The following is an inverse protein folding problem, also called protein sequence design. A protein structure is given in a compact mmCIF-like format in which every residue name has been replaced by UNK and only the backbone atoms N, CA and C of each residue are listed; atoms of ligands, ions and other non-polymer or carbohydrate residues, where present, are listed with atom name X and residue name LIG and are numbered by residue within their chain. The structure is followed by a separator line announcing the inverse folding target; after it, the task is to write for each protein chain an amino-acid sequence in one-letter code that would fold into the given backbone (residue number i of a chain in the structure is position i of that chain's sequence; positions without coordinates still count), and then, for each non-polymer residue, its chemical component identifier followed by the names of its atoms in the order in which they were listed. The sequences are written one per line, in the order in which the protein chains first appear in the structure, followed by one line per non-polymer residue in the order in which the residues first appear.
data_IF_818972100459
#
_entry.id   IF_818972100459
#
_cell.length_a   1.000
_cell.length_b   1.000
_cell.length_c   1.000
_cell.angle_alpha   90.00
_cell.angle_beta   90.00
_cell.angle_gamma   90.00
#
_symmetry.space_group_name_H-M   'P 1'
#
loop_
_entity.id
_entity.type
_entity.pdbx_description
1 polymer ?
#
# COMPACT_ATOMS: atom_id res chain seq x y z
N UNK A 1 32.36 59.19 44.56
CA UNK A 1 32.25 57.82 44.37
C UNK A 1 31.23 56.76 43.61
N UNK A 2 31.29 56.03 43.38
CA UNK A 2 30.61 54.91 42.33
C UNK A 2 29.13 54.91 42.26
N UNK A 3 28.32 55.05 41.07
CA UNK A 3 26.93 54.39 41.07
C UNK A 3 26.95 53.57 40.39
N UNK A 4 26.94 52.30 40.95
CA UNK A 4 26.73 50.77 40.34
C UNK A 4 25.15 50.76 39.95
N UNK A 5 24.80 50.43 38.58
CA UNK A 5 23.48 50.06 38.13
C UNK A 5 23.85 48.80 37.53
N UNK A 6 23.21 47.65 38.98
CA UNK A 6 23.12 46.65 37.95
C UNK A 6 21.87 46.76 36.96
N UNK A 7 22.27 46.07 35.76
CA UNK A 7 21.02 45.53 34.91
C UNK A 7 21.67 44.16 34.83
N UNK A 8 19.74 43.74 35.31
CA UNK A 8 19.24 42.24 35.11
C UNK A 8 19.07 42.02 34.00
N UNK A 9 19.97 41.32 33.50
CA UNK A 9 19.40 40.53 32.29
C UNK A 9 17.95 39.29 32.27
N UNK A 10 16.86 39.75 31.97
CA UNK A 10 15.69 39.28 32.35
C UNK A 10 15.41 38.14 30.79
N UNK A 11 16.28 36.64 31.34
CA UNK A 11 15.94 36.49 30.21
C UNK A 11 14.66 35.64 30.35
N UNK A 12 13.76 35.94 29.26
CA UNK A 12 12.13 35.35 29.15
C UNK A 12 12.58 34.06 28.59
N UNK A 13 12.32 32.89 29.36
CA UNK A 13 12.77 31.46 28.50
C UNK A 13 11.22 31.64 28.65
N UNK A 14 10.84 31.54 27.49
CA UNK A 14 10.00 31.23 25.95
C UNK A 14 9.54 29.40 26.43
N UNK A 15 8.91 28.99 27.27
CA UNK A 15 8.36 27.49 27.27
C UNK A 15 7.95 27.51 26.10
N UNK A 16 8.35 26.89 24.96
CA UNK A 16 7.68 26.06 23.65
C UNK A 16 6.86 25.21 24.64
N UNK A 17 5.54 25.61 24.27
CA UNK A 17 4.63 24.72 24.64
C UNK A 17 4.49 23.11 23.81
N UNK A 18 4.98 22.43 24.32
CA UNK A 18 4.93 20.81 23.66
C UNK A 18 3.72 20.59 23.67
N UNK A 19 2.89 20.77 22.26
CA UNK A 19 1.97 20.55 21.87
C UNK A 19 2.18 19.28 21.93
N UNK A 20 0.94 18.35 22.51
CA UNK A 20 1.27 16.92 22.45
C UNK A 20 1.27 16.16 21.08
N UNK A 21 2.56 15.50 20.77
CA UNK A 21 2.24 14.63 19.25
C UNK A 21 1.27 13.70 19.82
N UNK A 22 0.10 14.53 19.29
CA UNK A 22 -0.72 14.03 18.53
C UNK A 22 -0.71 12.81 17.26
N UNK A 23 -0.24 11.42 17.74
CA UNK A 23 -0.06 10.88 16.94
C UNK A 23 -1.31 10.66 16.03
N UNK A 24 -1.32 11.15 14.43
CA UNK A 24 -2.01 10.95 13.42
C UNK A 24 -1.56 9.33 12.88
N UNK A 25 -2.09 8.64 14.11
CA UNK A 25 -2.56 7.19 13.27
C UNK A 25 -3.58 7.71 12.48
N UNK A 26 -2.57 7.98 11.17
CA UNK A 26 -3.48 8.21 9.58
C UNK A 26 -4.43 7.10 9.39
N UNK A 27 -5.40 7.59 9.93
CA UNK A 27 -6.93 6.24 9.81
C UNK A 27 -6.82 6.59 8.15
N UNK A 28 -6.34 6.96 7.10
CA UNK A 28 -6.13 6.34 5.85
C UNK A 28 -7.13 5.05 5.46
N UNK A 29 -7.78 4.68 4.39
CA UNK A 29 -8.35 3.85 4.04
C UNK A 29 -7.20 2.73 3.29
N UNK A 30 -7.21 1.75 3.60
CA UNK A 30 -5.87 0.71 3.06
C UNK A 30 -6.93 0.85 1.46
N UNK A 31 -6.38 1.19 0.86
CA UNK A 31 -6.56 1.73 -0.97
C UNK A 31 -5.92 0.46 -2.09
N UNK A 32 -6.81 -0.25 -2.17
CA UNK A 32 -6.59 -1.30 -3.36
C UNK A 32 -7.29 -0.98 -4.67
N UNK A 33 -6.72 -1.59 -5.74
CA UNK A 33 -7.37 -1.32 -7.16
C UNK A 33 -8.35 -2.71 -7.68
N UNK A 34 -9.48 -2.23 -8.33
CA UNK A 34 -10.18 -3.24 -8.50
C UNK A 34 -10.22 -3.35 -10.17
N UNK A 35 -11.02 -3.95 -10.55
CA UNK A 35 -11.11 -3.85 -12.26
C UNK A 35 -12.52 -4.24 -12.24
N UNK A 36 -13.21 -3.83 -13.37
CA UNK A 36 -14.84 -4.40 -13.81
C UNK A 36 -14.26 -4.93 -14.74
N UNK A 37 -15.08 -5.93 -14.63
CA UNK A 37 -15.20 -7.33 -15.61
C UNK A 37 -16.75 -7.76 -15.76
N UNK A 38 -17.54 -7.30 -16.78
CA UNK A 38 -19.21 -7.71 -17.23
C UNK A 38 -19.33 -6.92 -16.05
N UNK A 39 -19.88 -5.73 -16.21
CA UNK A 39 -20.42 -4.68 -14.85
C UNK A 39 -19.97 -4.74 -13.96
N UNK A 40 -19.17 -6.11 -12.95
CA UNK A 40 -18.97 -6.26 -11.92
C UNK A 40 -17.55 -5.81 -11.39
N UNK A 41 -17.30 -5.36 -10.37
CA UNK A 41 -15.77 -4.42 -9.96
C UNK A 41 -15.36 -5.77 -9.01
N UNK A 42 -14.26 -6.72 -9.74
CA UNK A 42 -13.26 -7.96 -9.09
C UNK A 42 -12.52 -6.71 -8.49
N UNK A 43 -11.99 -7.77 -6.84
CA UNK A 43 -10.89 -7.22 -6.56
C UNK A 43 -9.70 -7.99 -5.88
N UNK A 44 -8.85 -8.06 -6.18
CA UNK A 44 -7.61 -8.67 -5.40
C UNK A 44 -8.09 -9.47 -4.45
N UNK A 45 -8.52 -10.85 -3.94
CA UNK A 45 -9.17 -11.36 -2.77
C UNK A 45 -8.32 -11.19 -1.73
N UNK A 46 -7.05 -11.02 -1.79
CA UNK A 46 -6.05 -11.27 -0.42
C UNK A 46 -6.17 -9.95 -0.07
N UNK A 47 -5.54 -8.73 -0.95
CA UNK A 47 -5.78 -7.78 -0.43
C UNK A 47 -7.33 -7.10 0.11
N UNK A 48 -8.09 -7.13 -0.43
CA UNK A 48 -9.28 -6.78 0.30
C UNK A 48 -9.16 -6.86 1.71
N UNK A 49 -9.08 -8.79 2.02
CA UNK A 49 -9.78 -9.43 2.53
C UNK A 49 -8.71 -9.26 3.83
N UNK A 50 -7.28 -9.32 3.90
CA UNK A 50 -6.13 -8.36 4.70
C UNK A 50 -6.19 -6.72 5.18
N UNK A 51 -7.03 -6.04 4.45
CA UNK A 51 -7.23 -5.14 4.26
C UNK A 51 -8.33 -4.82 5.44
N UNK A 52 -9.47 -6.00 5.42
CA UNK A 52 -10.61 -6.65 6.21
C UNK A 52 -10.14 -7.14 7.67
N UNK A 53 -8.64 -7.43 7.86
CA UNK A 53 -7.80 -8.49 8.53
C UNK A 53 -8.22 -9.46 8.44
N UNK A 54 -8.76 -10.50 7.51
CA UNK A 54 -9.17 -11.68 7.44
C UNK A 54 -7.86 -12.10 7.32
N UNK A 55 -7.58 -13.72 7.31
CA UNK A 55 -6.53 -14.52 6.82
C UNK A 55 -6.98 -15.26 5.33
N UNK A 56 -5.65 -15.14 4.63
CA UNK A 56 -5.80 -15.79 3.20
C UNK A 56 -5.15 -16.73 3.16
N UNK A 57 -5.07 -17.84 2.64
CA UNK A 57 -4.18 -19.43 2.31
C UNK A 57 -5.05 -19.78 1.07
N UNK A 58 -3.88 -19.96 0.16
CA UNK A 58 -3.54 -20.62 -1.35
C UNK A 58 -4.00 -22.08 -1.18
N UNK A 59 -4.48 -22.81 -1.73
CA UNK A 59 -3.84 -24.61 -2.13
C UNK A 59 -4.08 -24.82 -3.39
N UNK A 60 -2.24 -24.66 -3.63
CA UNK A 60 -2.59 -24.80 -5.52
C UNK A 60 -3.00 -26.13 -5.82
N UNK A 61 -3.29 -27.17 -4.51
CA UNK A 61 -3.30 -28.51 -5.89
C UNK A 61 -5.15 -28.46 -5.43
N UNK A 62 -5.93 -28.28 -4.89
CA UNK A 62 -7.36 -27.59 -4.96
C UNK A 62 -7.80 -26.23 -5.80
N UNK A 63 -6.45 -25.68 -6.24
CA UNK A 63 -6.98 -24.42 -6.72
C UNK A 63 -8.12 -23.56 -5.83
N UNK A 64 -7.82 -23.45 -4.72
CA UNK A 64 -8.71 -22.89 -3.98
C UNK A 64 -8.16 -21.50 -2.95
N UNK A 65 -9.14 -20.29 -2.96
CA UNK A 65 -8.73 -20.10 -1.52
C UNK A 65 -8.95 -19.36 -0.80
N UNK A 66 -8.53 -19.66 0.55
CA UNK A 66 -9.22 -20.16 2.07
C UNK A 66 -9.64 -18.70 2.35
N UNK A 67 -10.57 -17.93 3.05
CA UNK A 67 -10.28 -16.36 3.87
C UNK A 67 -10.98 -16.86 5.16
N UNK A 68 -10.86 -16.47 5.68
CA UNK A 68 -11.38 -16.44 7.23
C UNK A 68 -11.04 -15.91 7.89
N UNK A 69 -12.22 -15.26 8.88
CA UNK A 69 -12.52 -13.83 9.64
C UNK A 69 -12.87 -14.41 10.74
N UNK A 70 -12.57 -14.21 11.62
CA UNK A 70 -14.01 -15.02 13.18
C UNK A 70 -13.84 -15.93 12.87
N UNK A 71 -15.36 -16.07 12.66
CA UNK A 71 -16.30 -17.66 12.48
C UNK A 71 -16.60 -17.52 10.95
N UNK A 72 -16.25 -17.14 10.22
CA UNK A 72 -16.48 -16.85 8.44
C UNK A 72 -15.58 -17.28 8.23
N UNK A 73 -15.96 -18.57 7.11
CA UNK A 73 -14.88 -18.99 6.28
C UNK A 73 -15.97 -18.82 4.91
N UNK A 74 -14.36 -18.55 4.15
CA UNK A 74 -14.88 -18.91 2.57
C UNK A 74 -14.22 -19.41 1.85
N UNK A 75 -14.90 -20.64 0.96
CA UNK A 75 -13.91 -21.00 0.52
C UNK A 75 -14.08 -20.52 -1.29
N UNK A 76 -12.93 -20.09 -1.88
CA UNK A 76 -13.41 -20.11 -3.33
C UNK A 76 -12.47 -21.07 -4.58
N UNK A 77 -13.10 -21.64 -5.22
CA UNK A 77 -12.41 -21.99 -6.31
C UNK A 77 -12.39 -21.46 -7.33
N UNK A 78 -11.03 -21.46 -8.27
CA UNK A 78 -11.00 -20.28 -9.40
C UNK A 78 -11.15 -20.75 -10.46
N UNK A 79 -12.33 -20.30 -11.19
CA UNK A 79 -12.86 -20.47 -12.29
C UNK A 79 -14.15 -21.16 -11.90
N UNK A 80 -14.66 -20.85 -10.50
CA UNK A 80 -15.90 -21.69 -10.18
C UNK A 80 -16.65 -20.19 -9.60
N UNK A 81 -18.16 -20.21 -10.15
CA UNK A 81 -19.47 -19.57 -9.59
C UNK A 81 -19.72 -20.51 -7.86
N UNK A 82 -19.18 -21.18 -7.69
CA UNK A 82 -19.57 -22.04 -6.30
C UNK A 82 -18.90 -21.35 -5.47
N UNK A 83 -19.03 -20.92 -4.30
CA UNK A 83 -18.66 -20.62 -3.50
C UNK A 83 -18.79 -21.10 -2.41
N UNK A 84 -18.18 -21.79 -1.50
CA UNK A 84 -18.21 -22.27 0.28
C UNK A 84 -18.22 -21.16 0.96
N UNK A 85 -18.82 -20.85 1.75
CA UNK A 85 -19.24 -19.68 2.96
C UNK A 85 -19.88 -20.51 4.41
N UNK A 86 -19.27 -20.83 4.94
CA UNK A 86 -19.61 -21.31 6.09
C UNK A 86 -20.40 -22.50 6.00
N UNK A 87 -19.77 -23.58 5.26
CA UNK A 87 -20.32 -24.99 5.07
C UNK A 87 -21.49 -24.67 3.86
N UNK A 88 -22.30 -23.63 3.47
CA UNK A 88 -22.73 -23.39 2.57
C UNK A 88 -22.68 -23.19 0.80
N UNK A 89 -22.97 -24.00 -0.16
CA UNK A 89 -22.45 -23.44 -1.65
C UNK A 89 -23.40 -22.18 -1.86
N UNK A 90 -23.27 -21.22 -2.17
CA UNK A 90 -23.29 -19.96 -3.03
C UNK A 90 -23.14 -20.07 -4.19
N UNK A 91 -23.92 -19.25 -4.59
CA UNK A 91 -23.80 -18.91 -6.77
C UNK A 91 -23.00 -17.25 -5.98
N UNK A 92 -22.00 -16.93 -6.86
CA UNK A 92 -21.52 -16.00 -7.52
C UNK A 92 -21.74 -15.50 -8.58
N UNK A 93 -22.16 -13.97 -8.76
CA UNK A 93 -22.60 -13.56 -10.98
C UNK A 93 -21.32 -13.81 -11.27
N UNK A 94 -20.02 -13.55 -11.20
CA UNK A 94 -18.68 -13.50 -11.31
C UNK A 94 -17.79 -14.61 -11.12
N UNK A 95 -17.80 -15.71 -11.45
CA UNK A 95 -16.26 -16.70 -10.91
C UNK A 95 -15.10 -15.61 -9.90
N UNK A 96 -14.28 -16.24 -9.13
CA UNK A 96 -13.06 -15.64 -9.36
C UNK A 96 -12.49 -16.05 -10.02
N UNK A 97 -11.24 -15.61 -10.60
CA UNK A 97 -10.18 -15.54 -12.02
C UNK A 97 -8.88 -15.49 -11.12
N UNK A 98 -8.07 -16.34 -11.98
CA UNK A 98 -6.65 -16.15 -11.96
C UNK A 98 -5.80 -14.99 -13.06
N UNK A 99 -5.73 -14.17 -12.97
CA UNK A 99 -4.72 -13.22 -13.70
C UNK A 99 -3.38 -12.86 -13.39
N UNK A 100 -2.42 -13.67 -13.86
CA UNK A 100 -0.91 -13.30 -13.63
C UNK A 100 -0.48 -13.64 -12.20
N UNK A 101 -1.51 -14.98 -11.74
CA UNK A 101 -1.09 -15.06 -10.24
C UNK A 101 -2.04 -14.49 -9.15
N UNK A 102 -2.26 -13.68 -9.46
CA UNK A 102 -3.22 -12.92 -8.31
C UNK A 102 -5.28 -13.37 -8.88
N UNK A 103 -5.50 -13.39 -7.64
CA UNK A 103 -7.01 -14.16 -7.45
C UNK A 103 -8.14 -13.09 -7.42
N UNK A 104 -8.98 -13.07 -8.32
CA UNK A 104 -9.66 -11.27 -8.35
C UNK A 104 -11.17 -12.31 -8.37
N UNK A 105 -12.00 -11.56 -7.00
CA UNK A 105 -13.42 -11.86 -6.83
C UNK A 105 -14.12 -10.66 -6.74
N UNK A 106 -15.29 -10.70 -7.12
CA UNK A 106 -16.46 -9.62 -6.85
C UNK A 106 -16.42 -9.32 -5.47
N UNK A 107 -15.99 -7.43 -5.26
CA UNK A 107 -16.29 -7.02 -4.39
C UNK A 107 -17.48 -7.22 -3.53
N UNK A 108 -18.43 -6.99 -4.03
CA UNK A 108 -19.88 -7.25 -3.43
C UNK A 108 -19.54 -8.90 -2.34
N UNK A 109 -19.39 -9.20 -3.24
CA UNK A 109 -19.39 -10.85 -2.46
C UNK A 109 -18.87 -11.03 -1.54
N UNK A 110 -17.55 -10.30 -1.70
CA UNK A 110 -16.03 -10.73 -0.59
C UNK A 110 -16.45 -9.78 0.68
N UNK A 111 -16.65 -8.73 0.76
CA UNK A 111 -16.94 -7.72 1.94
C UNK A 111 -18.38 -7.97 2.33
N UNK A 112 -19.46 -8.33 1.88
CA UNK A 112 -20.33 -8.61 2.75
C UNK A 112 -20.56 -10.21 2.99
N UNK A 113 -19.49 -10.90 2.63
CA UNK A 113 -19.36 -12.28 3.32
C UNK A 113 -18.28 -12.01 4.43
N UNK A 114 -17.61 -11.39 4.17
CA UNK A 114 -16.77 -11.52 5.95
C UNK A 114 -17.53 -10.00 6.90
N UNK A 115 -18.78 -9.97 6.45
CA UNK A 115 -19.83 -8.82 6.97
C UNK A 115 -19.74 -7.55 6.91
N UNK A 116 -18.70 -7.26 5.93
CA UNK A 116 -18.78 -5.67 5.63
C UNK A 116 -19.48 -5.19 5.34
N UNK A 117 -19.94 -3.71 5.25
CA UNK A 117 -20.16 -2.62 4.12
C UNK A 117 -20.17 -2.18 3.08
N UNK A 118 -20.51 -1.94 1.99
CA UNK A 118 -20.15 -1.39 0.85
C UNK A 118 -20.92 -0.21 0.15
N UNK A 119 -19.91 1.23 0.18
CA UNK A 119 -20.14 2.23 -0.10
C UNK A 119 -20.30 2.55 -1.42
N UNK A 120 -20.68 2.76 -2.32
CA UNK A 120 -20.67 3.13 -3.72
C UNK A 120 -20.65 4.47 -4.31
N UNK A 121 -19.54 5.22 -4.42
CA UNK A 121 -19.21 6.30 -4.65
C UNK A 121 -18.93 6.61 -6.55
N UNK A 122 -19.97 6.82 -7.22
CA UNK A 122 -20.30 6.87 -8.54
C UNK A 122 -19.14 8.19 -9.28
N UNK A 123 -19.60 9.15 -8.43
CA UNK A 123 -18.60 10.24 -8.74
C UNK A 123 -17.15 10.46 -8.60
N UNK A 124 -16.84 9.19 -8.23
CA UNK A 124 -15.52 9.12 -7.86
C UNK A 124 -14.63 7.71 -8.69
N UNK A 125 -15.84 6.76 -8.90
CA UNK A 125 -15.48 5.11 -9.26
C UNK A 125 -14.70 4.57 -8.05
N UNK A 126 -15.07 4.75 -6.48
CA UNK A 126 -14.52 3.78 -5.51
C UNK A 126 -15.77 3.42 -4.91
N UNK A 127 -15.54 2.45 -4.21
CA UNK A 127 -15.84 1.38 -3.42
C UNK A 127 -15.30 1.72 -2.14
N UNK A 128 -16.14 2.10 -0.98
CA UNK A 128 -15.27 1.75 0.30
C UNK A 128 -16.11 1.22 1.17
N UNK A 129 -15.33 -0.25 1.29
CA UNK A 129 -15.19 -1.30 2.32
C UNK A 129 -15.22 -1.14 3.85
N UNK A 130 -16.09 -1.09 4.77
CA UNK A 130 -16.00 -0.94 6.28
C UNK A 130 -16.67 -2.24 6.87
N UNK A 131 -15.78 -2.30 8.08
CA UNK A 131 -15.84 -3.44 8.86
C UNK A 131 -15.46 -3.06 10.30
N UNK A 132 -16.45 -2.53 11.10
CA UNK A 132 -15.45 -2.36 12.29
C UNK A 132 -14.71 -0.73 12.00
N UNK A 133 -13.85 -0.74 12.66
CA UNK A 133 -12.53 -0.30 12.36
C UNK A 133 -11.72 0.09 11.35
N UNK A 134 -12.39 -0.79 10.75
CA UNK A 134 -11.30 -1.26 9.46
C UNK A 134 -11.94 -0.52 7.77
N UNK A 135 -11.13 0.17 7.07
CA UNK A 135 -11.89 0.25 6.03
C UNK A 135 -11.10 0.06 4.41
N UNK A 136 -11.19 -0.18 3.22
CA UNK A 136 -10.52 -0.53 2.93
C UNK A 136 -11.60 -0.14 1.10
N UNK A 137 -10.84 1.19 0.98
CA UNK A 137 -11.45 1.95 -0.31
C UNK A 137 -10.37 1.20 -1.87
N UNK A 138 -11.96 0.63 -2.74
CA UNK A 138 -11.51 0.25 -3.93
C UNK A 138 -11.49 1.00 -5.23
N UNK A 139 -11.09 1.09 -5.93
CA UNK A 139 -10.90 2.03 -7.18
C UNK A 139 -11.04 1.29 -8.23
N UNK A 140 -12.04 1.34 -9.17
CA UNK A 140 -12.67 0.26 -10.06
C UNK A 140 -12.21 0.83 -11.61
N UNK A 141 -12.45 2.64 -11.86
CA UNK A 141 -12.12 2.95 -12.92
C UNK A 141 -10.50 2.88 -12.82
N UNK A 142 -9.64 3.23 -13.82
CA UNK A 142 -9.05 3.45 -14.39
C UNK A 142 -9.57 5.02 -14.01
N UNK A 143 -9.47 5.95 -13.08
CA UNK A 143 -9.16 7.15 -12.88
C UNK A 143 -7.65 7.31 -12.70
N UNK A 144 -7.03 6.45 -13.20
CA UNK A 144 -5.42 6.15 -12.56
C UNK A 144 -5.35 5.86 -14.17
N UNK A 145 -5.69 5.63 -15.50
CA UNK A 145 -5.72 5.65 -16.60
C UNK A 145 -4.19 6.03 -17.37
N UNK A 146 -3.46 7.18 -16.94
CA UNK A 146 -2.45 8.28 -17.33
C UNK A 146 -1.91 7.93 -15.96
N UNK A 147 -0.98 6.92 -15.69
CA UNK A 147 0.37 7.44 -15.07
C UNK A 147 1.03 8.54 -15.61
N UNK A 148 0.52 10.09 -14.74
CA UNK A 148 0.83 11.12 -15.17
C UNK A 148 2.59 10.83 -14.48
N UNK A 149 3.03 9.75 -13.86
CA UNK A 149 4.67 9.83 -14.46
C UNK A 149 4.82 8.64 -15.44
N UNK A 150 5.51 9.47 -16.22
CA UNK A 150 6.50 8.91 -17.37
C UNK A 150 6.74 7.74 -17.27
N UNK A 151 6.73 7.07 -18.17
CA UNK A 151 7.28 5.33 -17.93
C UNK A 151 9.28 5.76 -17.38
N UNK A 152 9.66 6.75 -18.16
CA UNK A 152 11.66 6.62 -17.93
C UNK A 152 11.46 6.93 -16.19
N UNK A 153 10.59 7.81 -15.63
CA UNK A 153 10.70 8.45 -14.54
C UNK A 153 10.31 7.17 -13.30
N UNK A 154 9.54 6.46 -14.09
CA UNK A 154 8.94 5.47 -13.30
C UNK A 154 10.27 4.43 -12.81
N UNK A 155 10.71 4.38 -14.37
CA UNK A 155 12.08 3.14 -13.88
C UNK A 155 12.84 3.65 -13.29
N UNK A 156 13.47 5.36 -13.14
CA UNK A 156 14.29 6.15 -12.52
C UNK A 156 13.85 5.89 -10.79
N UNK A 157 12.72 6.46 -10.87
CA UNK A 157 12.17 5.77 -8.92
C UNK A 157 12.52 4.64 -9.14
N UNK A 158 12.32 3.46 -9.18
CA UNK A 158 12.78 2.09 -9.07
C UNK A 158 13.86 1.73 -9.16
N UNK A 159 14.78 2.40 -10.05
CA UNK A 159 16.19 1.78 -9.72
C UNK A 159 16.63 2.96 -8.79
N UNK A 160 16.38 3.80 -8.48
CA UNK A 160 16.87 4.68 -6.83
C UNK A 160 16.12 4.21 -5.92
N UNK A 161 15.36 3.65 -5.73
CA UNK A 161 14.70 2.84 -4.50
C UNK A 161 15.53 1.54 -4.88
N UNK A 162 15.74 0.93 -5.43
CA UNK A 162 16.72 -0.50 -5.14
C UNK A 162 17.95 0.08 -5.23
N UNK A 163 18.52 1.10 -5.21
CA UNK A 163 19.91 1.76 -4.82
C UNK A 163 19.71 2.03 -3.17
N UNK A 164 18.53 2.56 -2.78
CA UNK A 164 18.43 3.04 -1.48
C UNK A 164 18.53 2.03 -0.57
N UNK A 165 18.18 0.99 -0.55
CA UNK A 165 17.98 -0.62 -0.16
C UNK A 165 19.48 -0.55 0.62
N UNK A 166 20.71 -0.46 0.00
CA UNK A 166 22.08 -0.60 0.86
C UNK A 166 23.04 1.09 -0.18
N UNK A 167 23.50 1.74 1.05
CA UNK A 167 23.62 2.81 1.27
C UNK A 167 25.79 3.18 1.21
N UNK A 168 25.81 1.89 1.44
CA UNK A 168 27.50 1.84 1.91
C UNK A 168 28.09 2.12 0.53
N UNK A 169 27.75 2.08 -0.65
CA UNK A 169 28.38 2.39 -1.93
C UNK A 169 28.17 4.47 -2.13
N UNK A 170 27.52 4.89 -1.27
CA UNK A 170 27.15 6.03 -1.44
C UNK A 170 27.73 7.42 -0.70
N UNK A 171 28.70 7.91 -1.17
CA UNK A 171 29.48 9.01 -0.48
C UNK A 171 28.85 10.07 -0.36
N UNK A 172 27.95 10.55 -0.94
CA UNK A 172 27.07 11.99 -0.65
C UNK A 172 25.50 11.47 -0.77
N UNK A 173 24.96 10.71 0.08
CA UNK A 173 24.01 10.21 0.31
C UNK A 173 22.98 11.35 -0.36
N UNK A 174 22.92 12.46 0.39
CA UNK A 174 21.54 13.59 0.68
C UNK A 174 22.02 13.95 -0.97
N UNK A 175 22.71 14.32 -1.70
CA UNK A 175 23.26 14.93 -2.78
C UNK A 175 22.97 13.72 -3.72
N UNK A 176 22.73 12.57 -3.86
CA UNK A 176 22.60 11.60 -4.50
C UNK A 176 21.16 11.09 -4.84
N UNK A 177 20.22 11.08 -3.92
CA UNK A 177 19.07 11.02 -3.40
C UNK A 177 17.87 12.35 -4.46
N UNK A 178 18.46 13.61 -3.34
CA UNK A 178 17.96 14.57 -3.53
C UNK A 178 17.17 15.09 -4.77
N UNK A 179 17.20 14.60 -6.46
CA UNK A 179 16.72 14.85 -7.19
C UNK A 179 15.39 13.74 -7.46
N UNK A 180 14.97 12.80 -6.60
CA UNK A 180 14.23 11.87 -6.71
C UNK A 180 13.60 11.73 -5.47
N UNK A 181 14.04 11.84 -4.39
CA UNK A 181 13.23 11.46 -3.02
C UNK A 181 13.17 12.85 -2.21
N UNK A 182 12.22 12.90 -1.24
CA UNK A 182 12.02 14.15 -0.33
C UNK A 182 12.79 13.95 0.71
N UNK A 183 13.07 15.11 1.40
CA UNK A 183 14.21 15.56 2.32
C UNK A 183 13.66 14.46 3.52
N UNK A 184 12.30 14.56 3.71
CA UNK A 184 12.14 13.85 4.69
C UNK A 184 11.94 12.01 5.12
N UNK A 185 12.15 11.84 3.61
CA UNK A 185 12.36 10.43 2.57
C UNK A 185 14.21 9.88 3.26
N UNK A 186 14.79 11.14 2.55
CA UNK A 186 16.24 10.87 2.71
C UNK A 186 17.15 11.35 4.31
N UNK A 187 16.22 11.67 4.73
CA UNK A 187 16.45 11.58 6.14
C UNK A 187 16.35 10.30 7.16
N UNK A 188 15.06 9.61 6.78
CA UNK A 188 14.99 8.55 7.29
C UNK A 188 15.88 7.65 7.02
N UNK A 189 16.42 7.30 5.48
CA UNK A 189 17.11 6.10 4.90
C UNK A 189 18.09 6.36 5.48
N UNK A 190 18.93 7.47 5.55
CA UNK A 190 19.96 7.69 6.36
C UNK A 190 19.90 7.26 7.82
N UNK A 191 19.79 7.49 8.66
CA UNK A 191 18.97 7.03 9.86
C UNK A 191 18.82 5.81 9.97
N UNK A 192 17.93 5.04 9.11
CA UNK A 192 18.14 3.41 9.21
C UNK A 192 19.15 3.04 8.67
N UNK A 193 20.43 3.42 8.05
CA UNK A 193 21.39 2.72 7.08
C UNK A 193 20.73 2.59 5.30
N UNK A 194 19.90 2.55 5.37
CA UNK A 194 18.95 1.97 3.57
C UNK A 194 17.86 1.70 4.31
N UNK A 195 17.24 0.29 3.76
CA UNK A 195 15.51 -0.10 3.29
C UNK A 195 16.14 -1.26 4.14
N UNK A 196 15.05 -1.24 5.03
CA UNK A 196 14.50 -2.83 5.42
C UNK A 196 14.90 -3.87 4.91
N UNK A 197 14.52 -3.90 3.84
CA UNK A 197 14.81 -5.29 2.57
C UNK A 197 15.81 -5.05 1.67
N UNK A 198 16.88 -5.90 1.04
CA UNK A 198 17.37 -5.67 0.55
C UNK A 198 17.56 -6.36 -1.31
N UNK A 199 16.10 -7.02 -1.02
CA UNK A 199 15.59 -7.79 -2.60
C UNK A 199 15.65 -6.85 -3.71
N UNK A 200 15.96 -7.30 -4.64
CA UNK A 200 15.62 -6.51 -6.11
C UNK A 200 14.48 -6.46 -6.38
N UNK A 201 13.55 -5.24 -6.28
CA UNK A 201 12.68 -5.45 -7.35
C UNK A 201 12.34 -4.81 -8.76
N UNK A 202 12.25 -5.48 -9.50
CA UNK A 202 12.70 -5.59 -11.24
C UNK A 202 11.25 -5.55 -11.58
N UNK A 203 10.14 -6.13 -11.23
CA UNK A 203 8.61 -6.07 -11.59
C UNK A 203 7.55 -5.15 -11.29
N UNK A 204 7.39 -4.17 -11.78
CA UNK A 204 5.86 -3.41 -11.33
C UNK A 204 4.62 -4.67 -11.51
N UNK A 205 4.40 -4.97 -10.19
CA UNK A 205 2.94 -5.60 -10.59
C UNK A 205 1.98 -4.19 -10.46
N UNK A 206 1.84 -3.31 -10.35
CA UNK A 206 1.25 -1.77 -10.74
C UNK A 206 1.77 -0.33 -10.01
N UNK A 207 1.63 0.17 -11.14
CA UNK A 207 1.46 1.57 -10.49
C UNK A 207 0.40 2.83 -11.17
N UNK A 208 0.05 4.10 -9.99
CA UNK A 208 -0.88 4.50 -10.05
C UNK A 208 -0.38 6.24 -10.00
N UNK A 209 -1.20 6.92 -10.39
CA UNK A 209 -1.05 8.12 -9.72
C UNK A 209 -1.90 9.50 -10.46
N UNK A 210 -2.61 10.96 -9.03
CA UNK A 210 -2.83 11.87 -9.92
C UNK A 210 -2.04 13.17 -10.00
N UNK A 211 -2.52 14.18 -10.02
CA UNK A 211 -1.67 15.68 -9.91
C UNK A 211 -0.83 15.64 -8.55
N UNK A 212 -0.88 15.12 -7.58
CA UNK A 212 -0.27 14.63 -6.58
C UNK A 212 0.43 13.79 -5.55
N UNK A 213 0.46 13.00 -5.84
CA UNK A 213 0.33 10.81 -5.17
C UNK A 213 -0.07 10.25 -6.01
N UNK A 214 1.54 9.57 -6.09
CA UNK A 214 1.61 8.03 -6.84
C UNK A 214 1.87 7.29 -6.29
N UNK A 215 2.02 5.73 -6.54
CA UNK A 215 2.40 4.56 -6.12
C UNK A 215 2.58 3.76 -6.77
N UNK A 216 3.69 2.89 -6.65
CA UNK A 216 4.44 1.76 -7.43
C UNK A 216 4.20 0.56 -6.90
N UNK A 217 3.67 -0.22 -6.68
CA UNK A 217 3.74 -1.58 -6.03
C UNK A 217 4.43 -2.83 -6.98
N UNK A 218 5.42 -3.16 -6.08
CA UNK A 218 6.24 -4.55 -6.90
C UNK A 218 6.43 -5.53 -6.03
N UNK A 219 6.70 -6.62 -5.99
CA UNK A 219 6.46 -8.22 -5.79
C UNK A 219 7.82 -8.99 -6.28
N UNK A 220 8.69 -8.97 -4.80
CA UNK A 220 10.08 -9.78 -5.20
C UNK A 220 9.35 -11.18 -4.77
N UNK A 221 10.64 -12.23 -5.16
CA UNK A 221 10.76 -13.95 -4.35
C UNK A 221 11.73 -13.38 -3.85
N UNK A 222 11.95 -14.16 -2.23
CA UNK A 222 13.18 -14.02 -1.53
C UNK A 222 14.47 -15.65 -2.64
N UNK A 223 15.52 -15.34 -2.51
CA UNK A 223 16.46 -16.38 -3.29
C UNK A 223 15.95 -17.88 -2.85
N UNK A 224 16.11 -17.76 -1.36
CA UNK A 224 15.73 -19.30 -0.36
C UNK A 224 14.37 -19.66 -0.89
N UNK A 225 14.63 -21.04 -1.26
CA UNK A 225 13.85 -22.35 -1.43
C UNK A 225 12.09 -22.54 -0.44
N UNK A 226 12.06 -21.01 0.37
CA UNK A 226 10.70 -21.34 0.83
C UNK A 226 10.20 -20.06 0.72
N UNK A 227 10.41 -19.33 -0.13
CA UNK A 227 9.30 -18.27 -1.42
C UNK A 227 7.96 -17.54 -0.48
N UNK A 228 8.36 -16.83 0.10
CA UNK A 228 7.50 -15.59 0.73
C UNK A 228 7.59 -14.74 -0.70
N UNK A 229 6.73 -14.08 -0.83
CA UNK A 229 6.68 -13.14 -2.20
C UNK A 229 6.54 -12.14 -0.88
N UNK A 230 7.89 -10.80 -1.43
CA UNK A 230 7.57 -9.65 -0.59
C UNK A 230 7.15 -8.47 -1.40
N UNK A 231 6.19 -8.17 -1.18
CA UNK A 231 5.94 -6.78 -1.57
C UNK A 231 6.26 -5.75 -1.01
N UNK A 232 6.63 -4.69 -1.91
CA UNK A 232 6.96 -3.40 -1.73
C UNK A 232 5.86 -2.17 -2.38
N UNK A 233 5.53 -1.15 -1.82
CA UNK A 233 4.65 0.12 -2.05
C UNK A 233 5.38 1.26 -1.95
N UNK A 234 5.73 2.20 -2.88
CA UNK A 234 6.68 3.21 -3.13
C UNK A 234 5.46 4.32 -3.11
N UNK A 235 5.27 5.30 -2.39
CA UNK A 235 4.66 6.39 -2.32
C UNK A 235 5.05 7.56 -3.10
N UNK A 236 4.71 8.28 -3.96
CA UNK A 236 5.05 9.27 -4.96
C UNK A 236 4.65 10.28 -4.16
N UNK A 237 4.89 11.83 -4.02
CA UNK A 237 4.49 12.47 -4.37
C UNK A 237 4.71 13.68 -5.36
N UNK A 238 3.88 14.73 -6.42
CA UNK A 238 4.51 15.84 -7.29
C UNK A 238 4.83 16.95 -6.35
N UNK A 239 5.93 17.27 -6.71
CA UNK A 239 6.38 18.58 -6.27
C UNK A 239 7.31 19.27 -6.67
N UNK A 240 7.90 20.62 -7.12
CA UNK A 240 8.28 21.32 -8.16
C UNK A 240 8.73 20.92 -9.16
N UNK A 241 7.51 20.33 -10.08
CA UNK A 241 7.47 19.86 -11.39
C UNK A 241 7.99 18.43 -11.35
N UNK A 242 8.30 17.84 -10.28
CA UNK A 242 8.58 16.44 -10.24
C UNK A 242 8.15 15.40 -9.65
N UNK A 243 8.08 14.32 -9.73
CA UNK A 243 7.66 12.86 -8.90
C UNK A 243 9.47 12.90 -7.89
N UNK A 244 8.70 12.57 -6.82
CA UNK A 244 9.59 12.62 -5.48
C UNK A 244 8.98 10.79 -4.87
N UNK A 245 9.65 10.53 -4.36
CA UNK A 245 9.63 9.34 -3.56
C UNK A 245 9.27 9.44 -1.92
N UNK A 246 8.11 9.55 -1.64
CA UNK A 246 8.28 9.95 0.08
C UNK A 246 8.20 9.03 0.33
N UNK A 247 7.72 7.53 0.47
CA UNK A 247 8.31 6.87 1.32
C UNK A 247 8.22 5.46 0.59
N UNK A 248 9.25 4.18 1.53
CA UNK A 248 8.73 2.76 0.73
C UNK A 248 7.85 1.83 1.98
N UNK A 249 7.07 1.33 1.98
CA UNK A 249 6.46 -0.04 2.89
C UNK A 249 6.63 -1.20 2.35
N UNK A 250 7.00 -1.97 3.19
CA UNK A 250 7.20 -3.72 2.90
C UNK A 250 5.84 -4.50 3.30
N UNK A 251 5.66 -5.57 2.86
CA UNK A 251 4.33 -6.37 3.19
C UNK A 251 4.75 -7.77 2.54
N UNK A 252 4.75 -8.37 4.11
CA UNK A 252 5.37 -9.83 3.47
C UNK A 252 4.16 -10.82 3.24
N UNK A 253 4.71 -11.05 2.31
CA UNK A 253 3.45 -12.56 1.42
C UNK A 253 3.35 -13.44 1.72
N UNK A 254 2.81 -14.09 2.92
CA UNK A 254 2.30 -15.42 3.77
C UNK A 254 2.75 -16.49 2.61
N UNK A 255 3.14 -17.49 2.82
CA UNK A 255 3.11 -18.72 1.67
C UNK A 255 1.70 -19.22 1.97
#
# INVERSE_FOLDING_TARGET
MKKTIIALFGITLTAAALLPNQSYADNQPFVIQGKTVDGRTLVPVRYISAGLGADVKWNQQAKTVSVLQGDTHVILKVDSNKVLLNDKIITIDVPARNEKGVIYVPIRFIGQALGGTIAWNSSNRTADVSLGDKQVRVTTESTFNTSKIPQATLNTLIQKANEAADLSSIAQIRTHFKPYFTDSFINRLIQQRGLKIKAPFNEIAYSNSNDKVGQITQTSTTADKTAYAIERTIVLTYSKDRWLVDSIVFTTLFP
#
